data_IF_343303722789
#
_entry.id   IF_343303722789
#
_cell.length_a   1.000
_cell.length_b   1.000
_cell.length_c   1.000
_cell.angle_alpha   90.00
_cell.angle_beta   90.00
_cell.angle_gamma   90.00
#
_symmetry.space_group_name_H-M   'P 1'
#
loop_
_entity.id
_entity.type
_entity.pdbx_description
1 polymer ?
#
# COMPACT_ATOMS: atom_id res chain seq x y z
N UNK A 1 -7.42 -6.72 -18.84
CA UNK A 1 -5.89 -6.00 -17.78
C UNK A 1 -6.58 -5.18 -17.35
N UNK A 2 -6.34 -5.15 -15.59
CA UNK A 2 -6.76 -3.85 -15.10
C UNK A 2 -5.62 -2.57 -14.75
N UNK A 3 -6.73 -1.70 -15.16
CA UNK A 3 -5.75 0.12 -15.28
C UNK A 3 -4.80 -0.02 -13.78
N UNK A 4 -4.14 0.66 -13.79
CA UNK A 4 -3.30 0.77 -12.70
C UNK A 4 -2.84 2.28 -13.18
N UNK A 5 -3.36 3.34 -12.64
CA UNK A 5 -2.53 4.79 -11.88
C UNK A 5 -1.66 5.07 -12.02
N UNK A 6 -0.46 6.17 -12.16
CA UNK A 6 0.33 6.12 -11.92
C UNK A 6 0.85 6.59 -10.25
N UNK A 7 -0.20 7.23 -9.92
CA UNK A 7 -0.17 7.93 -8.60
C UNK A 7 -1.80 6.90 -7.75
N UNK A 8 -1.68 6.71 -6.18
CA UNK A 8 -2.60 6.36 -5.63
C UNK A 8 -3.70 6.86 -5.96
N UNK A 9 -5.17 6.24 -6.16
CA UNK A 9 -6.27 6.92 -5.78
C UNK A 9 -6.85 6.89 -4.70
N UNK A 10 -6.04 6.47 -3.65
CA UNK A 10 -6.86 6.83 -2.34
C UNK A 10 -5.24 5.89 -1.43
N UNK A 11 -5.37 6.29 -0.39
CA UNK A 11 -3.68 6.21 0.53
C UNK A 11 -4.84 6.60 1.94
N UNK A 12 -3.94 5.37 2.90
CA UNK A 12 -4.58 5.50 4.64
C UNK A 12 -2.94 5.63 4.98
N UNK A 13 -2.82 6.40 5.98
CA UNK A 13 -1.65 6.89 6.69
C UNK A 13 -1.74 6.06 8.60
N UNK A 14 -1.64 5.18 9.17
CA UNK A 14 -1.08 5.41 10.08
C UNK A 14 -0.16 5.94 10.78
N UNK A 15 0.09 7.03 11.77
CA UNK A 15 0.85 7.29 12.71
C UNK A 15 1.48 6.12 13.85
N UNK A 16 2.17 5.69 13.84
CA UNK A 16 2.60 4.74 15.01
C UNK A 16 3.62 5.18 16.37
N UNK A 17 3.40 6.32 16.46
CA UNK A 17 3.99 6.68 17.53
C UNK A 17 4.66 6.45 18.40
N UNK A 18 3.08 6.55 19.18
CA UNK A 18 2.93 5.80 20.74
C UNK A 18 1.91 4.46 20.86
N UNK A 19 2.09 3.36 19.45
CA UNK A 19 1.98 2.53 19.13
C UNK A 19 2.65 1.07 18.85
N UNK A 20 3.72 1.62 18.28
CA UNK A 20 4.83 0.66 18.04
C UNK A 20 6.44 1.48 18.22
N UNK A 21 7.44 0.67 18.54
CA UNK A 21 8.57 0.78 18.76
C UNK A 21 9.63 1.44 17.05
N UNK A 22 10.11 2.65 17.48
CA UNK A 22 11.16 2.73 16.09
C UNK A 22 11.33 1.66 15.59
N UNK A 23 12.45 1.35 14.73
CA UNK A 23 13.44 0.67 13.97
C UNK A 23 12.80 -0.61 13.28
N UNK A 24 14.16 -1.03 12.58
CA UNK A 24 14.05 -2.66 11.24
C UNK A 24 13.30 -3.67 12.18
N UNK A 25 13.32 -3.95 13.22
CA UNK A 25 12.70 -5.47 13.98
C UNK A 25 11.07 -5.00 14.12
N UNK A 26 10.94 -3.83 14.34
CA UNK A 26 9.35 -3.28 15.06
C UNK A 26 8.78 -3.20 13.18
N UNK A 27 9.44 -2.61 12.63
CA UNK A 27 8.49 -2.31 11.15
C UNK A 27 8.25 -3.48 10.85
N UNK A 28 8.88 -4.71 11.05
CA UNK A 28 8.93 -5.62 9.85
C UNK A 28 7.67 -6.49 10.74
N UNK A 29 7.79 -6.72 12.30
CA UNK A 29 6.43 -6.92 12.79
C UNK A 29 5.39 -6.49 12.55
N UNK A 30 5.33 -5.27 12.72
CA UNK A 30 3.95 -3.98 12.06
C UNK A 30 3.38 -5.19 10.50
N UNK A 31 4.78 -4.59 9.66
CA UNK A 31 4.25 -5.16 8.13
C UNK A 31 3.93 -6.95 8.12
N UNK A 32 4.41 -7.60 8.94
CA UNK A 32 3.83 -8.78 9.39
C UNK A 32 2.44 -8.90 9.96
N UNK A 33 1.74 -8.36 10.79
CA UNK A 33 0.75 -8.33 11.47
C UNK A 33 -0.20 -7.65 10.27
N UNK A 34 -0.09 -6.69 9.59
CA UNK A 34 -0.42 -6.09 9.04
C UNK A 34 -0.60 -7.16 7.29
N UNK A 35 0.50 -7.26 6.86
CA UNK A 35 0.24 -8.01 5.96
C UNK A 35 -0.69 -9.52 6.07
N UNK A 36 -0.78 -9.82 7.26
CA UNK A 36 -1.54 -11.08 7.55
C UNK A 36 -3.13 -10.92 7.61
N UNK A 37 -3.45 -9.60 8.13
CA UNK A 37 -4.59 -8.51 7.79
C UNK A 37 -5.06 -8.80 6.18
N UNK A 38 -3.98 -8.19 5.49
CA UNK A 38 -4.17 -7.70 4.06
C UNK A 38 -4.78 -9.15 3.06
N UNK A 39 -3.90 -10.49 3.64
CA UNK A 39 -4.16 -11.35 2.99
C UNK A 39 -5.30 -12.53 3.31
N UNK A 40 -5.90 -12.11 5.03
CA UNK A 40 -7.16 -12.62 4.78
C UNK A 40 -7.87 -12.01 3.87
N UNK A 41 -8.23 -10.54 3.45
CA UNK A 41 -9.28 -9.84 2.46
C UNK A 41 -8.49 -9.87 1.02
N UNK A 42 -7.42 -11.01 1.12
CA UNK A 42 -7.38 -11.00 -0.48
C UNK A 42 -6.65 -10.14 -1.16
N UNK A 43 -5.89 -9.45 -0.25
CA UNK A 43 -5.52 -8.11 -1.16
C UNK A 43 -4.06 -7.94 -1.37
N UNK A 44 -3.06 -8.40 -0.47
CA UNK A 44 -1.95 -8.98 -0.24
C UNK A 44 -1.78 -10.20 -0.28
N UNK A 45 -0.70 -10.91 -0.54
CA UNK A 45 -0.14 -12.25 -0.31
C UNK A 45 1.54 -11.59 -0.38
N UNK A 46 1.99 -11.22 0.66
CA UNK A 46 3.54 -10.96 0.25
C UNK A 46 4.80 -11.51 -0.49
N UNK A 47 5.53 -10.97 -1.44
CA UNK A 47 6.13 -11.88 -2.07
C UNK A 47 7.71 -10.66 -2.12
N UNK A 48 7.79 -9.39 -1.94
CA UNK A 48 8.94 -9.12 -2.26
C UNK A 48 8.85 -7.97 -0.98
N UNK A 49 10.48 -7.54 -0.90
CA UNK A 49 10.40 -6.21 -0.11
C UNK A 49 11.03 -5.16 -0.89
N UNK A 50 10.38 -4.01 -0.69
CA UNK A 50 11.80 -2.83 -1.49
C UNK A 50 11.75 -1.59 -0.69
N UNK A 51 12.94 -0.98 -0.76
CA UNK A 51 13.54 0.50 0.09
C UNK A 51 14.19 0.82 -0.68
N UNK A 52 14.48 1.96 -0.48
CA UNK A 52 15.54 3.37 -0.37
C UNK A 52 16.55 3.19 0.50
N UNK A 53 17.61 3.66 0.32
CA UNK A 53 18.58 3.93 1.27
C UNK A 53 18.74 5.69 1.24
N UNK A 54 18.98 6.20 2.39
CA UNK A 54 19.22 7.57 2.70
C UNK A 54 20.62 7.64 3.73
N UNK A 55 20.93 9.18 3.67
CA UNK A 55 21.95 8.92 4.44
C UNK A 55 21.61 10.76 5.66
N UNK A 56 21.73 10.43 7.00
CA UNK A 56 20.94 11.76 8.14
C UNK A 56 21.83 13.28 7.82
N UNK A 57 21.12 14.06 7.13
CA UNK A 57 22.28 14.97 6.74
C UNK A 57 22.75 15.57 5.13
N UNK A 58 22.06 14.02 4.29
CA UNK A 58 22.93 14.08 3.03
C UNK A 58 21.40 14.18 2.36
N UNK A 59 20.40 13.01 2.66
CA UNK A 59 18.93 13.12 2.06
C UNK A 59 19.30 11.42 1.72
N UNK A 60 18.37 11.41 0.36
CA UNK A 60 18.03 9.90 -0.37
C UNK A 60 19.35 9.85 -0.98
N UNK A 61 19.93 8.54 -0.82
CA UNK A 61 20.99 8.74 -1.88
C UNK A 61 20.75 8.11 -3.65
N UNK A 62 19.47 7.96 -3.47
CA UNK A 62 19.36 7.50 -5.10
C UNK A 62 19.63 5.97 -5.52
N UNK A 63 20.00 5.01 -4.05
CA UNK A 63 20.21 3.74 -4.28
C UNK A 63 19.05 3.10 -3.78
N UNK A 64 18.43 1.92 -4.48
CA UNK A 64 17.69 0.60 -3.98
C UNK A 64 17.76 -0.27 -3.94
N UNK A 65 16.64 -0.87 -2.98
CA UNK A 65 17.35 -2.53 -2.67
C UNK A 65 15.72 -3.18 -2.68
N UNK A 66 16.15 -4.40 -3.20
CA UNK A 66 15.15 -5.39 -3.55
C UNK A 66 15.62 -6.79 -2.53
N UNK A 67 14.75 -7.19 -1.74
CA UNK A 67 14.70 -8.60 -1.58
C UNK A 67 13.62 -9.36 -1.74
N UNK A 68 13.78 -10.38 -3.08
CA UNK A 68 12.52 -11.29 -3.09
C UNK A 68 12.46 -12.67 -1.81
N UNK A 69 11.55 -12.53 -1.43
CA UNK A 69 10.68 -13.47 0.01
C UNK A 69 10.78 -14.73 -0.52
N UNK A 70 11.15 -15.47 -1.55
CA UNK A 70 11.05 -16.71 -1.81
C UNK A 70 9.63 -17.48 -0.76
N UNK A 71 9.05 -17.22 -0.67
CA UNK A 71 8.11 -18.30 0.56
C UNK A 71 8.50 -17.57 2.15
N UNK A 72 9.33 -16.90 1.94
CA UNK A 72 9.29 -16.43 3.92
C UNK A 72 8.88 -15.39 4.37
N UNK A 73 8.31 -15.83 5.46
CA UNK A 73 7.10 -15.25 6.04
C UNK A 73 7.94 -13.77 6.07
N UNK A 74 7.67 -12.45 6.54
CA UNK A 74 7.55 -11.39 6.85
C UNK A 74 8.31 -10.94 8.33
N UNK A 75 7.67 -12.19 9.22
CA UNK A 75 7.75 -12.22 10.66
C UNK A 75 9.19 -13.28 10.90
N UNK A 76 9.85 -13.81 9.87
CA UNK A 76 11.36 -14.46 10.07
C UNK A 76 11.92 -13.89 10.88
N UNK A 77 12.54 -14.16 12.02
CA UNK A 77 13.58 -13.62 12.94
C UNK A 77 15.18 -13.58 11.95
N UNK A 78 15.47 -14.14 11.36
CA UNK A 78 16.47 -13.87 10.61
C UNK A 78 16.17 -12.65 9.13
N UNK A 79 14.99 -12.21 8.54
CA UNK A 79 14.68 -11.13 7.76
C UNK A 79 15.00 -10.00 7.79
N UNK A 80 15.28 -9.40 9.46
CA UNK A 80 16.42 -7.83 9.95
C UNK A 80 17.62 -8.06 9.03
N UNK A 81 18.50 -8.95 9.40
CA UNK A 81 19.66 -9.31 8.85
C UNK A 81 20.08 -9.46 7.92
N UNK A 82 19.09 -9.99 7.12
CA UNK A 82 18.97 -10.00 5.41
C UNK A 82 19.19 -8.57 4.93
N UNK A 83 18.06 -8.02 5.26
CA UNK A 83 17.85 -6.58 4.74
C UNK A 83 18.96 -5.71 4.82
N UNK A 84 19.74 -5.52 6.60
CA UNK A 84 20.77 -4.68 6.53
C UNK A 84 22.07 -5.33 5.91
N UNK A 85 22.46 -6.86 5.39
CA UNK A 85 23.73 -7.33 4.28
C UNK A 85 23.25 -6.05 3.03
N UNK A 86 22.14 -5.98 2.80
CA UNK A 86 22.06 -5.55 1.65
C UNK A 86 22.74 -3.71 1.65
N UNK A 87 22.94 -3.43 3.22
CA UNK A 87 23.57 -2.06 3.19
C UNK A 87 24.80 -1.82 1.71
N UNK A 88 24.61 -0.36 1.44
CA UNK A 88 25.65 0.06 0.06
C UNK A 88 27.08 -0.04 0.23
N UNK A 89 27.52 -0.40 -0.12
CA UNK A 89 29.12 -0.76 0.75
C UNK A 89 29.80 0.45 0.78
N UNK A 90 29.50 1.55 -0.22
CA UNK A 90 29.99 2.73 -0.69
C UNK A 90 29.50 3.91 0.52
N UNK A 91 28.17 3.22 1.13
CA UNK A 91 27.77 3.99 2.46
C UNK A 91 27.28 3.43 3.20
N UNK A 92 28.27 3.35 4.43
CA UNK A 92 28.19 2.89 5.69
C UNK A 92 27.42 3.61 6.50
N UNK A 93 27.01 4.76 6.48
CA UNK A 93 25.98 5.04 7.30
C UNK A 93 24.80 5.26 6.63
N UNK A 94 24.76 4.74 5.88
CA UNK A 94 23.15 4.71 5.14
C UNK A 94 22.58 3.29 5.85
N UNK A 95 20.93 4.47 6.06
CA UNK A 95 20.14 3.75 6.66
C UNK A 95 18.27 3.38 5.82
N UNK A 96 18.12 2.79 6.18
CA UNK A 96 16.81 2.05 5.39
C UNK A 96 15.71 3.28 5.41
N UNK A 97 14.87 3.56 4.01
CA UNK A 97 13.53 4.58 4.70
C UNK A 97 12.48 3.36 4.69
N UNK A 98 10.94 3.95 4.04
CA UNK A 98 10.05 3.13 4.02
C UNK A 98 10.39 1.82 3.50
N UNK A 99 9.74 0.71 3.94
CA UNK A 99 9.64 -0.58 3.39
C UNK A 99 8.55 -1.06 3.03
N UNK A 100 8.81 -1.17 1.51
CA UNK A 100 7.33 -1.29 0.55
C UNK A 100 7.00 -3.01 0.75
N UNK A 101 6.13 -3.43 1.40
CA UNK A 101 5.80 -4.72 0.91
C UNK A 101 4.68 -4.85 -0.11
N UNK A 102 5.52 -5.90 -1.24
CA UNK A 102 4.63 -5.73 -2.35
C UNK A 102 4.63 -7.20 -2.88
N UNK A 103 3.50 -7.88 -3.36
CA UNK A 103 3.20 -8.79 -3.71
C UNK A 103 1.32 -8.68 -4.41
N UNK A 104 0.99 -9.63 -4.37
CA UNK A 104 -0.13 -10.11 -5.82
C UNK A 104 -1.70 -10.11 -4.50
N UNK A 105 -2.46 -9.23 -5.02
CA UNK A 105 -3.95 -9.49 -4.64
C UNK A 105 -5.03 -10.34 -5.56
N UNK A 106 -6.20 -9.76 -4.70
CA UNK A 106 -7.28 -10.54 -6.11
C UNK A 106 -8.26 -8.99 -5.81
N UNK A 107 -8.80 -9.21 -6.88
CA UNK A 107 -10.07 -8.58 -7.52
C UNK A 107 -10.99 -9.30 -8.39
N UNK A 108 -12.34 -8.81 -8.58
CA UNK A 108 -13.74 -9.56 -8.80
C UNK A 108 -13.93 -8.61 -9.63
N UNK A 109 -14.58 -9.18 -10.76
CA UNK A 109 -14.81 -8.18 -11.91
C UNK A 109 -16.63 -8.47 -12.09
N UNK A 110 -17.36 -7.59 -12.79
CA UNK A 110 -18.69 -7.71 -12.61
C UNK A 110 -19.42 -9.00 -12.58
N UNK A 111 -19.01 -10.29 -13.10
CA UNK A 111 -19.60 -11.48 -12.74
C UNK A 111 -19.07 -12.22 -11.61
N UNK A 112 -18.28 -11.82 -11.02
CA UNK A 112 -17.91 -12.17 -9.57
C UNK A 112 -16.53 -13.08 -9.88
N UNK A 113 -15.64 -13.51 -10.70
CA UNK A 113 -14.50 -13.69 -11.25
C UNK A 113 -13.67 -13.36 -10.77
N UNK A 114 -12.58 -13.97 -10.28
CA UNK A 114 -11.55 -13.49 -9.32
C UNK A 114 -10.26 -13.57 -10.17
N UNK A 115 -9.67 -12.32 -10.45
CA UNK A 115 -8.49 -12.12 -10.60
C UNK A 115 -7.24 -12.01 -10.05
N UNK A 116 -6.12 -12.15 -10.57
CA UNK A 116 -4.87 -11.82 -9.41
C UNK A 116 -4.54 -10.89 -10.07
N UNK A 117 -4.06 -10.12 -9.22
CA UNK A 117 -2.78 -9.07 -9.69
C UNK A 117 -1.64 -8.11 -8.70
N UNK A 118 -1.04 -8.31 -9.41
CA UNK A 118 0.69 -7.82 -8.62
C UNK A 118 0.45 -5.94 -8.41
N UNK A 119 0.52 -5.97 -7.51
CA UNK A 119 0.30 -4.69 -6.70
C UNK A 119 -0.93 -4.13 -6.54
N UNK A 120 -1.76 -4.99 -6.13
CA UNK A 120 -3.07 -4.72 -6.02
C UNK A 120 -3.63 -3.37 -5.23
N UNK A 121 -3.04 -3.81 -3.70
CA UNK A 121 -2.45 -2.77 -3.16
C UNK A 121 -0.94 -2.54 -2.65
N UNK A 122 -0.39 -1.53 -2.07
CA UNK A 122 0.99 -1.42 -1.80
C UNK A 122 0.69 -1.09 0.20
N UNK A 123 1.54 -1.36 0.67
CA UNK A 123 1.84 -1.32 1.65
C UNK A 123 3.15 -0.90 2.49
N UNK A 124 3.23 0.13 2.60
CA UNK A 124 4.32 0.65 3.46
C UNK A 124 4.36 0.69 4.46
N UNK A 125 5.28 0.26 4.87
CA UNK A 125 5.98 0.58 6.81
C UNK A 125 7.46 1.53 7.27
N UNK A 126 7.41 2.09 7.83
CA UNK A 126 8.41 3.46 8.19
C UNK A 126 9.19 2.06 9.14
N UNK A 127 10.54 2.06 9.77
CA UNK A 127 11.27 2.55 10.19
C UNK A 127 11.86 3.35 11.30
N UNK A 128 11.66 4.81 10.63
CA UNK A 128 12.18 5.65 11.43
C UNK A 128 11.97 6.17 13.17
N UNK A 129 13.42 6.71 13.46
CA UNK A 129 13.42 6.78 14.86
C UNK A 129 12.59 8.04 15.42
N UNK A 130 12.03 8.78 14.66
CA UNK A 130 11.15 10.20 14.38
C UNK A 130 9.83 9.96 14.33
N UNK A 131 9.44 9.10 13.54
CA UNK A 131 8.41 8.50 13.06
C UNK A 131 7.87 7.38 12.60
N UNK A 132 8.13 6.25 13.03
CA UNK A 132 7.29 4.93 13.43
C UNK A 132 6.05 5.18 12.07
N UNK A 133 5.43 4.66 10.92
CA UNK A 133 4.31 4.81 10.51
C UNK A 133 4.13 3.71 9.36
N UNK A 134 3.03 3.65 9.33
CA UNK A 134 2.60 2.88 8.11
C UNK A 134 1.41 3.46 7.04
N UNK A 135 1.22 2.76 5.67
CA UNK A 135 0.63 3.78 4.57
C UNK A 135 0.25 2.55 3.61
N UNK A 136 -1.25 2.23 3.65
CA UNK A 136 -1.75 1.29 2.48
C UNK A 136 -2.12 2.38 1.62
N UNK A 137 -1.75 1.89 0.35
CA UNK A 137 -2.27 2.73 -1.12
C UNK A 137 -2.40 1.55 -2.03
N UNK A 138 -4.30 2.63 -2.72
CA UNK A 138 -4.56 1.94 -3.92
C UNK A 138 -4.67 2.44 -5.48
N UNK A 139 -4.29 1.84 -6.46
CA UNK A 139 -3.85 2.32 -7.93
C UNK A 139 -5.00 2.10 -8.94
N UNK A 140 -5.95 1.37 -8.11
CA UNK A 140 -6.71 0.83 -9.55
C UNK A 140 -8.10 0.78 -9.44
N UNK A 141 -9.38 0.83 -10.36
CA UNK A 141 -10.31 1.81 -10.38
C UNK A 141 -11.64 0.94 -9.98
N UNK A 142 -10.81 -0.51 -9.80
CA UNK A 142 -11.81 -1.22 -9.24
C UNK A 142 -12.54 -1.11 -7.73
N UNK A 143 -11.93 -0.04 -6.87
CA UNK A 143 -12.25 0.13 -5.71
C UNK A 143 -12.81 1.30 -5.82
N UNK A 144 -13.33 2.53 -7.10
CA UNK A 144 -14.27 3.34 -7.27
C UNK A 144 -15.67 2.83 -8.01
N UNK A 145 -16.46 3.99 -8.10
CA UNK A 145 -18.46 3.51 -8.79
C UNK A 145 -17.85 3.60 -9.96
N UNK A 146 -16.48 4.27 -10.61
CA UNK A 146 -16.80 3.93 -12.39
C UNK A 146 -14.88 3.94 -12.44
N UNK A 147 -15.08 3.59 -13.64
CA UNK A 147 -13.70 3.25 -13.97
C UNK A 147 -12.68 4.48 -14.54
N UNK A 148 -11.70 4.12 -14.82
CA UNK A 148 -11.00 5.41 -15.71
C UNK A 148 -11.10 6.17 -16.08
N UNK A 149 -12.06 5.55 -17.48
CA UNK A 149 -12.60 5.86 -18.59
C UNK A 149 -14.10 7.05 -18.40
N UNK A 150 -14.49 7.31 -16.73
CA UNK A 150 -15.67 7.40 -16.25
C UNK A 150 -17.06 6.77 -16.81
N UNK A 151 -16.76 5.48 -16.87
CA UNK A 151 -18.10 4.31 -16.78
C UNK A 151 -18.34 4.12 -15.68
N UNK A 152 -19.58 3.65 -15.64
CA UNK A 152 -19.76 3.56 -14.19
C UNK A 152 -19.80 1.75 -14.55
N UNK A 153 -19.22 1.12 -12.72
CA UNK A 153 -18.87 -0.33 -12.76
C UNK A 153 -19.50 -0.32 -11.68
N UNK A 154 -20.69 -0.54 -10.79
CA UNK A 154 -21.07 -0.96 -9.54
C UNK A 154 -21.34 -2.28 -8.99
N UNK A 155 -20.87 -3.11 -10.09
CA UNK A 155 -20.72 -4.55 -9.79
C UNK A 155 -19.69 -4.65 -9.47
N UNK A 156 -18.76 -4.37 -10.02
CA UNK A 156 -17.37 -4.13 -10.08
C UNK A 156 -17.12 -3.74 -8.48
N UNK A 157 -17.87 -2.57 -8.21
CA UNK A 157 -17.42 -1.91 -6.87
C UNK A 157 -17.76 -2.38 -5.93
N UNK A 158 -19.00 -3.01 -6.36
CA UNK A 158 -19.68 -3.95 -5.17
C UNK A 158 -19.36 -5.56 -4.42
N UNK A 159 -18.22 -5.66 -5.55
CA UNK A 159 -17.29 -6.98 -5.49
C UNK A 159 -16.29 -6.75 -4.64
N UNK A 160 -15.56 -5.37 -5.18
CA UNK A 160 -14.25 -5.68 -4.22
C UNK A 160 -14.32 -4.45 -2.65
N UNK A 161 -14.93 -3.05 -2.63
CA UNK A 161 -14.77 -1.90 -2.05
C UNK A 161 -15.51 -2.15 -0.34
N UNK A 162 -16.29 -3.17 -0.22
CA UNK A 162 -16.26 -3.79 0.56
C UNK A 162 -15.32 -4.68 1.80
N UNK A 163 -14.26 -5.40 0.81
CA UNK A 163 -13.29 -5.83 1.09
C UNK A 163 -12.30 -4.87 1.49
N UNK A 164 -11.91 -4.00 0.92
CA UNK A 164 -10.69 -2.74 1.02
C UNK A 164 -11.38 -2.39 2.36
N UNK A 165 -12.51 -1.98 2.17
CA UNK A 165 -13.46 -1.40 3.94
C UNK A 165 -12.86 -1.94 5.31
N UNK A 166 -13.20 -3.35 5.19
CA UNK A 166 -13.03 -4.75 6.03
C UNK A 166 -11.97 -4.57 6.30
N UNK A 167 -10.63 -4.90 5.83
CA UNK A 167 -9.20 -4.76 6.07
C UNK A 167 -8.79 -3.59 6.64
N UNK A 168 -9.78 -2.04 5.84
CA UNK A 168 -8.88 -0.91 6.82
C UNK A 168 -9.49 -0.82 8.10
N UNK A 169 -10.56 -1.43 8.60
CA UNK A 169 -11.51 -1.18 9.57
C UNK A 169 -10.45 -2.11 10.28
N UNK A 170 -10.26 -3.50 10.47
CA UNK A 170 -9.54 -4.33 10.86
C UNK A 170 -8.28 -4.01 11.38
N UNK A 171 -7.45 -3.10 10.06
CA UNK A 171 -6.44 -2.35 10.44
C UNK A 171 -5.77 -1.78 11.61
N UNK A 172 -7.06 -0.03 11.61
CA UNK A 172 -7.39 0.34 12.83
C UNK A 172 -7.36 -0.39 14.42
N UNK A 173 -8.07 -1.47 14.01
CA UNK A 173 -8.44 -2.26 15.52
C UNK A 173 -6.96 -3.25 15.50
N UNK A 174 -6.39 -3.32 15.05
CA UNK A 174 -4.97 -3.81 15.08
C UNK A 174 -3.80 -3.32 15.34
N UNK A 175 -4.04 -1.58 15.05
CA UNK A 175 -2.84 -0.97 15.35
C UNK A 175 -3.14 -0.39 16.37
N UNK A 176 -4.44 -0.05 17.00
CA UNK A 176 -5.21 0.92 17.80
C UNK A 176 -5.25 2.56 17.83
N UNK A 177 -4.76 2.85 16.79
CA UNK A 177 -5.02 3.88 16.26
C UNK A 177 -5.96 3.95 14.76
N UNK A 178 -6.42 5.31 14.80
CA UNK A 178 -7.17 5.00 13.05
C UNK A 178 -6.34 5.67 12.03
N UNK A 179 -6.50 5.00 11.23
CA UNK A 179 -6.09 5.86 9.62
C UNK A 179 -6.56 7.22 9.43
N UNK A 180 -5.39 8.49 9.01
CA UNK A 180 -5.61 9.71 8.13
C UNK A 180 -5.76 8.86 6.88
N UNK A 181 -6.99 9.51 5.91
CA UNK A 181 -6.88 9.54 4.94
C UNK A 181 -5.83 10.36 4.14
N UNK A 182 -5.28 10.12 3.37
CA UNK A 182 -4.19 10.62 2.30
C UNK A 182 -4.94 11.91 1.61
N UNK A 183 -3.50 12.67 1.21
CA UNK A 183 -4.47 13.76 0.26
C UNK A 183 -5.06 13.05 -1.02
N UNK A 184 -6.27 13.84 -1.79
CA UNK A 184 -6.62 13.56 -2.24
C UNK A 184 -5.45 13.87 -3.96
N UNK A 185 -5.58 13.01 -5.29
CA UNK A 185 -4.76 12.86 -6.54
C UNK A 185 -5.80 13.35 -7.64
N UNK A 186 -5.43 13.33 -8.69
CA UNK A 186 -6.06 13.62 -9.49
C UNK A 186 -6.95 12.12 -9.60
N UNK A 187 -6.81 10.95 -9.83
CA UNK A 187 -6.88 9.72 -9.63
C UNK A 187 -8.07 9.29 -8.89
N UNK A 188 -8.36 10.08 -7.15
CA UNK A 188 -9.00 10.07 -6.67
C UNK A 188 -8.89 10.16 -4.93
N UNK A 189 -9.80 10.12 -4.33
CA UNK A 189 -9.36 10.60 -2.74
C UNK A 189 -9.57 9.28 -1.51
N UNK A 190 -9.52 9.19 -0.50
CA UNK A 190 -10.01 8.49 0.38
C UNK A 190 -10.92 9.25 1.16
N UNK A 191 -12.07 8.22 1.58
CA UNK A 191 -13.20 9.39 2.45
C UNK A 191 -13.49 7.95 3.08
N UNK A 192 -13.31 8.10 4.84
CA UNK A 192 -13.48 6.65 5.78
C UNK A 192 -12.34 5.75 5.11
N UNK A 193 -13.56 4.53 5.06
CA UNK A 193 -12.48 3.53 5.04
C UNK A 193 -13.22 3.05 3.46
N UNK A 194 -13.27 3.66 2.41
CA UNK A 194 -12.85 3.22 0.89
C UNK A 194 -12.66 4.68 -0.29
N UNK A 195 -12.66 5.04 -1.37
CA UNK A 195 -12.83 6.05 -2.20
C UNK A 195 -13.79 6.80 -1.67
N UNK A 196 -13.44 8.22 -2.19
CA UNK A 196 -15.06 8.77 -2.47
C UNK A 196 -15.38 9.03 -3.93
N UNK A 197 -16.74 9.12 -3.59
CA UNK A 197 -17.49 8.17 -4.81
C UNK A 197 -17.15 9.79 -5.72
N UNK A 198 -17.29 9.74 -7.23
CA UNK A 198 -16.68 10.07 -7.88
C UNK A 198 -17.87 11.60 -8.35
N UNK A 199 -17.15 12.74 -8.97
CA UNK A 199 -18.29 13.77 -8.89
C UNK A 199 -19.03 13.03 -10.44
N UNK A 200 -20.19 12.93 -10.47
CA UNK A 200 -20.88 11.84 -12.00
C UNK A 200 -21.52 13.28 -12.61
N UNK A 201 -20.99 13.61 -13.78
CA UNK A 201 -22.22 14.66 -14.59
C UNK A 201 -22.56 13.74 -16.08
N UNK A 202 -23.91 13.70 -16.28
CA UNK A 202 -24.66 13.27 -17.13
C UNK A 202 -24.29 11.78 -17.32
N UNK A 203 -24.71 11.42 -16.16
CA UNK A 203 -24.42 10.00 -16.00
C UNK A 203 -22.81 9.14 -16.39
N UNK A 204 -21.53 10.12 -16.06
CA UNK A 204 -20.52 9.47 -16.22
C UNK A 204 -19.73 9.92 -14.84
N UNK A 205 -18.57 9.01 -14.83
CA UNK A 205 -17.77 9.89 -13.72
C UNK A 205 -16.50 10.90 -14.70
N UNK A 206 -15.76 11.25 -14.22
CA UNK A 206 -14.31 12.11 -15.09
C UNK A 206 -13.55 11.00 -15.88
N UNK A 207 -13.40 11.51 -16.95
CA UNK A 207 -12.06 10.52 -17.81
C UNK A 207 -10.56 10.61 -17.34
N UNK A 208 -9.89 9.91 -16.61
CA UNK A 208 -8.77 10.06 -15.82
C UNK A 208 -7.71 9.42 -16.95
N UNK A 209 -8.26 9.34 -18.00
CA UNK A 209 -6.69 8.28 -18.75
C UNK A 209 -6.20 9.54 -19.72
N UNK A 210 -6.45 10.70 -19.80
CA UNK A 210 -5.57 11.90 -20.07
C UNK A 210 -4.21 12.56 -19.70
N UNK A 211 -4.09 11.71 -18.32
CA UNK A 211 -2.86 12.10 -17.58
C UNK A 211 -1.82 10.85 -17.80
N UNK A 212 -0.14 11.50 -18.90
CA UNK A 212 1.09 10.26 -18.41
C UNK A 212 1.58 10.90 -17.61
N UNK A 213 1.60 11.77 -16.80
CA UNK A 213 2.46 12.51 -15.71
C UNK A 213 1.54 12.77 -14.43
N UNK A 214 1.15 12.20 -13.77
CA UNK A 214 0.50 12.43 -12.08
C UNK A 214 1.70 12.35 -11.70
#
# INVERSE_FOLDING_TARGET
>A
MLMRAPKECGSWFWDLDDVAEPGLESALRTAARMGAVLQKHALLEPASLEWNWFQVGKGGLGIHSRLDLGGRSLGDPALPGALRACQPGGHLQAEMGGILVLGSGAWFDASGTRHNEYRLVELMVSPDEIGPSAELSVYHDVWGQCDFRGEPHPATHANNAPRLASALQELDQLLGVEAEPGEPTYYGRADGYGLGAPDIIDGRGPDLTDTVFG
#
